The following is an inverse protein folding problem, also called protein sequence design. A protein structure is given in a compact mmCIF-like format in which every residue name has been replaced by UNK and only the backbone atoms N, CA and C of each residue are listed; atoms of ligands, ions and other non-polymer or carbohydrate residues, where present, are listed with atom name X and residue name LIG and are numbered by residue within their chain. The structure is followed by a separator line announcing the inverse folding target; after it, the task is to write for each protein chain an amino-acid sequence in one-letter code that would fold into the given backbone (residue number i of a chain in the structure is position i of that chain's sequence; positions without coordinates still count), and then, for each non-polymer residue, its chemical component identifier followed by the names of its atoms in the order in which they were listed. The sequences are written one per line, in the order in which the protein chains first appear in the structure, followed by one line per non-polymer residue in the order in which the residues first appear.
data_IF_344355195116
#
_entry.id   IF_344355195116
#
_cell.length_a   1.000
_cell.length_b   1.000
_cell.length_c   1.000
_cell.angle_alpha   90.00
_cell.angle_beta   90.00
_cell.angle_gamma   90.00
#
_symmetry.space_group_name_H-M   'P 1'
#
loop_
_entity.id
_entity.type
_entity.pdbx_description
1 polymer ?
#
# COMPACT_ATOMS: atom_id res chain seq x y z
N UNK A 1 29.72 -26.02 39.01
CA UNK A 1 29.36 -24.70 38.61
C UNK A 1 29.71 -24.07 37.41
N UNK A 2 30.68 -24.63 36.45
CA UNK A 2 31.16 -24.20 35.09
C UNK A 2 30.25 -24.62 34.00
N UNK A 3 29.14 -25.80 33.93
CA UNK A 3 28.18 -26.39 33.48
C UNK A 3 27.36 -25.10 32.85
N UNK A 4 26.64 -24.25 33.84
CA UNK A 4 25.52 -23.39 33.67
C UNK A 4 26.19 -22.33 32.73
N UNK A 5 26.70 -21.75 33.39
CA UNK A 5 27.32 -20.58 32.72
C UNK A 5 27.59 -20.87 31.15
N UNK A 6 27.98 -21.91 30.83
CA UNK A 6 28.19 -22.27 29.44
C UNK A 6 27.06 -22.17 28.56
N UNK A 7 26.04 -22.98 28.96
CA UNK A 7 24.70 -23.02 28.46
C UNK A 7 24.29 -21.66 28.16
N UNK A 8 24.14 -20.93 29.56
CA UNK A 8 23.55 -19.26 29.09
C UNK A 8 24.13 -18.66 28.21
N UNK A 9 25.87 -18.73 27.98
CA UNK A 9 26.47 -18.08 26.54
C UNK A 9 26.39 -18.82 25.54
N UNK A 10 26.11 -19.96 25.35
CA UNK A 10 25.20 -20.76 24.07
C UNK A 10 24.45 -20.28 23.93
N UNK A 11 23.03 -20.05 24.74
CA UNK A 11 22.05 -19.37 24.02
C UNK A 11 22.23 -17.96 23.62
N UNK A 12 23.04 -17.10 24.42
CA UNK A 12 23.21 -15.89 24.31
C UNK A 12 23.69 -15.87 22.73
N UNK A 13 24.61 -16.94 22.30
CA UNK A 13 25.05 -16.85 21.09
C UNK A 13 24.06 -17.12 19.74
N UNK A 14 23.69 -18.12 19.74
CA UNK A 14 22.33 -18.83 19.11
C UNK A 14 21.20 -17.60 18.88
N UNK A 15 20.68 -16.68 19.51
CA UNK A 15 19.95 -15.81 20.29
C UNK A 15 20.91 -14.92 19.24
N UNK A 16 21.75 -14.19 18.82
CA UNK A 16 22.06 -13.09 18.63
C UNK A 16 22.15 -13.50 17.04
N UNK A 17 22.71 -14.83 16.70
CA UNK A 17 23.00 -15.13 15.14
C UNK A 17 21.36 -15.89 14.06
N UNK A 18 20.53 -16.17 15.24
CA UNK A 18 19.06 -15.63 15.06
C UNK A 18 19.03 -14.48 14.71
N UNK A 19 19.29 -13.54 15.60
CA UNK A 19 18.50 -11.77 15.09
C UNK A 19 19.16 -11.57 14.25
N UNK A 20 20.86 -11.68 13.80
CA UNK A 20 21.62 -11.41 11.94
C UNK A 20 20.65 -11.53 11.20
N UNK A 21 20.28 -13.15 11.11
CA UNK A 21 19.88 -13.91 10.24
C UNK A 21 18.35 -13.17 9.89
N UNK A 22 17.68 -12.95 10.53
CA UNK A 22 16.14 -12.33 10.50
C UNK A 22 16.65 -11.08 10.20
N UNK A 23 17.26 -10.21 10.15
CA UNK A 23 17.52 -8.94 9.53
C UNK A 23 18.15 -9.38 8.51
N UNK A 24 18.83 -10.38 8.01
CA UNK A 24 19.53 -10.30 6.30
C UNK A 24 18.05 -10.80 5.73
N UNK A 25 17.46 -11.59 6.35
CA UNK A 25 16.08 -11.78 5.67
C UNK A 25 15.26 -11.05 5.85
N UNK A 26 14.61 -9.98 6.64
CA UNK A 26 13.92 -8.74 6.21
C UNK A 26 14.32 -7.71 5.64
N UNK A 27 15.94 -7.65 5.34
CA UNK A 27 16.08 -6.45 4.39
C UNK A 27 15.53 -6.29 2.98
N UNK A 28 15.23 -7.30 2.11
CA UNK A 28 14.88 -7.00 1.21
C UNK A 28 13.36 -7.27 1.02
N UNK A 29 12.65 -7.14 1.77
CA UNK A 29 11.03 -7.76 1.97
C UNK A 29 10.23 -6.61 2.90
N UNK A 30 9.89 -5.85 1.61
CA UNK A 30 9.20 -4.28 2.45
C UNK A 30 7.78 -5.12 3.34
N UNK A 31 7.64 -5.82 2.98
CA UNK A 31 6.52 -6.10 4.26
C UNK A 31 6.86 -6.76 5.86
N UNK A 32 7.83 -7.32 5.82
CA UNK A 32 8.26 -7.84 7.44
C UNK A 32 8.68 -7.26 8.07
N UNK A 33 8.09 -5.88 8.37
CA UNK A 33 8.34 -5.23 9.90
C UNK A 33 8.22 -6.14 11.16
N UNK A 34 7.61 -7.09 11.06
CA UNK A 34 7.52 -8.10 12.17
C UNK A 34 9.06 -8.57 12.47
N UNK A 35 9.33 -9.03 11.20
CA UNK A 35 11.00 -9.75 11.72
C UNK A 35 12.10 -8.70 12.42
N UNK A 36 11.67 -7.99 11.78
CA UNK A 36 12.59 -6.63 12.62
C UNK A 36 12.25 -6.98 14.15
N UNK A 37 10.91 -6.34 14.36
CA UNK A 37 10.42 -6.65 15.64
C UNK A 37 11.05 -8.02 16.36
N UNK A 38 11.05 -8.99 15.67
CA UNK A 38 11.22 -10.29 16.49
C UNK A 38 12.83 -10.70 16.62
N UNK A 39 13.31 -9.70 15.41
CA UNK A 39 15.05 -9.07 15.57
C UNK A 39 15.75 -9.08 16.81
N UNK A 40 14.90 -7.62 17.25
CA UNK A 40 14.66 -7.09 18.13
C UNK A 40 14.67 -7.60 19.47
N UNK A 41 13.66 -8.25 19.80
CA UNK A 41 13.45 -9.10 21.04
C UNK A 41 14.18 -10.24 20.98
N UNK A 42 14.76 -10.80 20.04
CA UNK A 42 16.03 -11.81 19.76
C UNK A 42 17.35 -11.23 21.13
N UNK A 43 17.48 -10.10 20.60
CA UNK A 43 18.82 -9.13 20.75
C UNK A 43 18.35 -8.69 22.49
N UNK A 44 17.49 -8.37 22.71
CA UNK A 44 17.47 -8.09 23.76
C UNK A 44 17.11 -9.16 24.96
N UNK A 45 16.78 -10.33 24.85
CA UNK A 45 16.86 -11.81 25.23
C UNK A 45 18.20 -11.89 24.97
N UNK A 46 18.87 -12.02 23.93
CA UNK A 46 20.21 -12.29 24.65
C UNK A 46 21.47 -11.42 25.33
N UNK A 47 20.95 -9.96 25.52
CA UNK A 47 21.47 -9.23 26.44
C UNK A 47 20.95 -9.76 27.45
N UNK A 48 19.93 -9.58 27.96
CA UNK A 48 19.24 -10.04 28.96
C UNK A 48 20.03 -11.49 30.06
N UNK A 49 20.14 -12.50 28.87
CA UNK A 49 20.75 -13.88 29.18
C UNK A 49 22.06 -13.98 29.66
N UNK A 50 22.87 -12.63 28.63
CA UNK A 50 24.20 -12.31 28.66
C UNK A 50 24.59 -11.68 30.24
N UNK A 51 24.22 -10.88 30.71
CA UNK A 51 24.20 -10.19 31.87
C UNK A 51 24.25 -11.63 33.44
N UNK A 52 23.43 -12.73 33.23
CA UNK A 52 23.86 -13.43 33.90
C UNK A 52 24.94 -14.43 33.87
N UNK A 53 25.79 -13.88 32.89
CA UNK A 53 26.89 -14.92 32.46
C UNK A 53 28.01 -13.92 32.90
N UNK A 54 28.71 -13.75 33.70
CA UNK A 54 29.23 -12.69 34.65
C UNK A 54 31.15 -12.64 34.21
N UNK A 55 31.60 -13.84 33.44
CA UNK A 55 33.12 -13.63 33.22
C UNK A 55 33.05 -13.38 32.02
N UNK A 56 32.43 -12.97 31.18
CA UNK A 56 32.51 -12.44 29.53
C UNK A 56 31.22 -11.60 29.01
N UNK A 57 31.84 -10.26 29.32
CA UNK A 57 31.07 -9.20 29.00
C UNK A 57 30.85 -8.84 27.41
N UNK A 58 31.90 -9.22 26.21
CA UNK A 58 31.90 -9.21 24.87
C UNK A 58 30.28 -9.61 24.29
N UNK A 59 29.49 -10.86 24.76
CA UNK A 59 28.72 -11.38 23.91
C UNK A 59 27.39 -10.38 24.41
N UNK A 60 27.44 -9.80 25.71
CA UNK A 60 26.54 -9.17 26.18
C UNK A 60 26.65 -7.57 25.32
N UNK A 61 28.05 -6.96 25.07
CA UNK A 61 27.98 -6.01 24.40
C UNK A 61 27.49 -6.39 22.80
N UNK A 62 27.80 -7.12 21.71
CA UNK A 62 27.44 -7.44 20.58
C UNK A 62 25.69 -7.33 21.07
N UNK A 63 25.20 -7.98 21.67
CA UNK A 63 23.82 -8.05 21.50
C UNK A 63 22.85 -6.60 22.13
N UNK A 64 23.62 -5.87 22.49
CA UNK A 64 23.33 -4.62 22.74
C UNK A 64 23.42 -3.92 21.45
N UNK A 65 24.44 -4.08 20.74
CA UNK A 65 24.81 -3.40 19.77
C UNK A 65 23.96 -3.84 19.08
N UNK A 66 23.11 -5.44 18.58
CA UNK A 66 22.63 -5.37 17.56
C UNK A 66 21.19 -4.93 17.84
N UNK A 67 20.34 -4.73 19.06
CA UNK A 67 19.45 -4.30 19.36
C UNK A 67 19.38 -2.86 18.83
N UNK A 68 20.34 -2.00 19.09
CA UNK A 68 20.76 -0.33 18.80
C UNK A 68 20.35 -0.41 17.05
N UNK A 69 21.50 -1.50 16.61
CA UNK A 69 21.48 -1.50 15.12
C UNK A 69 20.35 -1.62 14.39
N UNK A 70 19.38 -2.37 14.73
CA UNK A 70 18.04 -2.89 14.77
C UNK A 70 17.06 -1.43 14.85
N UNK A 71 16.95 -0.83 15.73
CA UNK A 71 16.93 0.07 16.17
C UNK A 71 16.93 1.21 15.70
N UNK A 72 18.04 1.35 15.01
CA UNK A 72 18.40 3.08 13.95
C UNK A 72 17.98 2.32 12.49
N UNK A 73 18.63 1.32 12.22
CA UNK A 73 17.90 0.55 10.72
C UNK A 73 17.20 0.53 9.81
N UNK A 74 16.04 0.14 11.19
CA UNK A 74 14.66 -0.46 10.74
C UNK A 74 14.10 1.51 10.07
N UNK A 75 13.83 2.66 10.94
CA UNK A 75 13.19 3.82 10.55
C UNK A 75 14.07 4.26 9.35
N UNK A 76 15.49 4.22 9.07
CA UNK A 76 16.19 4.60 8.18
C UNK A 76 15.85 4.04 6.74
N UNK A 77 16.06 2.96 6.63
CA UNK A 77 15.41 2.03 5.53
C UNK A 77 13.88 2.15 4.87
N UNK A 78 13.20 2.60 6.17
CA UNK A 78 11.55 2.49 5.61
C UNK A 78 11.89 3.87 4.80
N UNK A 79 12.59 5.28 5.36
CA UNK A 79 12.99 6.25 4.83
C UNK A 79 13.70 5.77 3.70
N UNK A 80 14.55 5.36 3.27
CA UNK A 80 15.38 5.42 1.86
C UNK A 80 14.89 4.98 0.93
N UNK A 81 13.85 3.83 1.31
CA UNK A 81 12.57 3.15 0.46
C UNK A 81 11.68 4.07 0.15
N UNK A 82 11.47 4.91 0.80
CA UNK A 82 10.36 6.61 0.67
C UNK A 82 10.83 7.28 -0.15
N UNK A 83 12.60 7.64 -0.07
CA UNK A 83 13.06 8.22 -1.02
C UNK A 83 13.08 7.69 -2.46
N UNK A 84 13.23 6.34 -2.68
CA UNK A 84 13.64 5.37 -4.05
C UNK A 84 12.47 5.35 -4.70
N UNK A 85 11.46 5.11 -4.00
CA UNK A 85 9.97 5.06 -5.10
C UNK A 85 9.54 6.19 -4.80
N UNK A 86 10.19 7.18 -4.61
CA UNK A 86 9.64 8.73 -4.66
C UNK A 86 10.26 9.34 -6.38
N UNK A 87 11.90 8.99 -5.77
CA UNK A 87 12.92 9.13 -7.05
C UNK A 87 12.36 8.40 -8.22
N UNK A 88 12.05 7.06 -8.11
CA UNK A 88 11.39 6.33 -9.34
C UNK A 88 10.25 7.09 -9.89
N UNK A 89 9.70 7.58 -9.15
CA UNK A 89 8.31 8.25 -9.35
C UNK A 89 8.49 9.54 -10.42
N UNK A 90 9.68 10.40 -9.51
CA UNK A 90 10.07 11.78 -9.97
C UNK A 90 11.09 11.51 -11.75
N UNK A 91 11.13 10.17 -11.57
CA UNK A 91 11.93 9.57 -12.86
C UNK A 91 11.50 9.30 -14.05
N UNK A 92 10.08 8.81 -13.69
CA UNK A 92 9.48 8.44 -15.03
C UNK A 92 8.73 9.72 -15.08
N UNK A 93 9.57 9.88 -16.78
CA UNK A 93 8.66 10.94 -17.73
C UNK A 93 6.96 10.97 -17.46
N UNK A 94 6.94 12.01 -16.87
CA UNK A 94 5.63 12.25 -16.98
C UNK A 94 5.03 12.42 -18.41
N UNK A 95 5.07 11.44 -18.81
CA UNK A 95 3.77 11.54 -19.99
C UNK A 95 2.50 12.47 -19.59
N UNK A 96 2.42 12.90 -19.70
CA UNK A 96 1.21 13.88 -19.23
C UNK A 96 0.41 13.07 -19.44
N UNK A 97 -0.48 12.56 -18.66
CA UNK A 97 -1.42 11.54 -18.78
C UNK A 97 -2.93 12.62 -18.77
N UNK A 98 -3.01 13.05 -20.36
CA UNK A 98 -4.08 13.92 -20.39
C UNK A 98 -5.91 13.07 -19.50
N UNK A 99 -5.85 13.57 -18.87
CA UNK A 99 -6.68 12.84 -18.08
C UNK A 99 -7.84 14.24 -18.37
N UNK A 100 -8.90 13.01 -19.39
CA UNK A 100 -9.61 14.13 -20.10
C UNK A 100 -10.94 14.96 -18.84
N UNK A 101 -10.79 16.42 -19.31
CA UNK A 101 -11.75 17.74 -18.52
C UNK A 101 -12.78 16.83 -17.48
N UNK A 102 -13.51 15.99 -18.27
CA UNK A 102 -14.80 15.66 -17.65
C UNK A 102 -14.58 14.63 -16.39
N UNK A 103 -12.99 13.95 -15.73
CA UNK A 103 -12.85 13.35 -15.19
C UNK A 103 -12.52 14.22 -13.80
N UNK A 104 -12.50 14.15 -12.42
CA UNK A 104 -11.88 15.18 -11.58
C UNK A 104 -10.70 13.87 -10.84
N UNK A 105 -9.41 14.52 -10.77
CA UNK A 105 -8.68 13.61 -10.51
C UNK A 105 -8.33 13.34 -9.03
N UNK A 106 -8.07 12.36 -8.50
CA UNK A 106 -7.99 11.95 -7.18
C UNK A 106 -6.13 13.03 -7.34
N UNK A 107 -6.06 12.97 -5.90
CA UNK A 107 -4.61 13.68 -5.28
C UNK A 107 -4.50 12.37 -4.23
N UNK A 108 -2.74 12.27 -4.49
CA UNK A 108 -1.93 11.31 -3.76
C UNK A 108 -2.79 11.78 -2.26
N UNK A 109 -2.37 10.87 -1.30
CA UNK A 109 -3.72 10.91 -0.06
C UNK A 109 -4.66 11.32 0.10
N UNK A 110 -5.64 11.72 -1.11
CA UNK A 110 -7.05 11.97 -0.71
C UNK A 110 -8.00 11.04 -0.72
N UNK A 111 -7.58 9.64 -1.16
CA UNK A 111 -8.69 8.94 -1.21
C UNK A 111 -8.86 8.64 -0.40
N UNK A 112 -8.47 8.44 0.94
CA UNK A 112 -9.66 8.06 2.06
C UNK A 112 -10.38 9.53 2.03
N UNK A 113 -10.01 10.33 2.34
CA UNK A 113 -11.04 11.20 2.67
C UNK A 113 -12.67 11.78 1.89
N UNK A 114 -11.94 11.16 0.24
CA UNK A 114 -13.34 10.83 -0.84
C UNK A 114 -14.17 9.88 -0.20
N UNK A 115 -13.94 8.37 -0.19
CA UNK A 115 -14.00 7.26 0.19
C UNK A 115 -15.04 7.32 1.49
N UNK A 116 -14.61 8.37 2.07
CA UNK A 116 -15.39 8.43 4.16
C UNK A 116 -16.37 9.49 3.78
N UNK A 117 -16.26 10.75 2.83
CA UNK A 117 -17.58 11.49 3.24
C UNK A 117 -18.53 10.97 3.55
N UNK A 118 -18.67 12.20 4.11
CA UNK A 118 -20.13 11.75 5.31
C UNK A 118 -21.65 12.16 4.58
N UNK A 119 -21.35 13.08 3.50
CA UNK A 119 -22.45 12.73 2.79
C UNK A 119 -23.27 11.86 2.46
N UNK A 120 -24.57 11.84 2.56
CA UNK A 120 -25.37 11.13 2.08
C UNK A 120 -25.84 9.98 1.02
N UNK A 121 -24.45 10.63 0.36
CA UNK A 121 -24.51 10.64 -1.12
C UNK A 121 -23.19 9.67 -1.75
N UNK A 122 -23.12 8.66 -2.56
CA UNK A 122 -22.36 8.01 -2.96
C UNK A 122 -21.45 8.88 -3.63
N UNK A 123 -20.09 8.07 -3.92
CA UNK A 123 -19.17 8.96 -5.18
C UNK A 123 -19.04 7.64 -6.01
N UNK A 124 -18.82 8.14 -7.37
CA UNK A 124 -18.18 7.42 -8.51
C UNK A 124 -17.22 7.80 -8.57
N UNK A 125 -16.13 6.44 -8.51
CA UNK A 125 -14.21 6.59 -8.82
C UNK A 125 -14.31 5.54 -10.36
N UNK A 126 -13.32 5.97 -10.71
CA UNK A 126 -12.86 5.23 -12.16
C UNK A 126 -11.34 4.62 -11.39
N UNK A 127 -10.93 3.53 -11.05
CA UNK A 127 -10.06 2.37 -10.37
C UNK A 127 -9.66 2.37 -12.09
N UNK A 128 -7.97 3.10 -12.64
CA UNK A 128 -7.59 2.30 -13.32
C UNK A 128 -5.60 2.41 -13.20
N UNK A 129 -5.49 0.80 -14.07
CA UNK A 129 -4.35 0.23 -14.05
C UNK A 129 -3.07 0.86 -14.96
N UNK A 130 -3.44 1.45 -15.99
CA UNK A 130 -3.00 2.65 -16.79
C UNK A 130 -2.32 1.84 -17.81
N UNK A 131 -3.39 0.85 -18.51
CA UNK A 131 -3.94 0.13 -19.75
C UNK A 131 -4.48 0.83 -20.22
N UNK A 132 -3.41 1.36 -21.47
CA UNK A 132 -4.53 2.76 -22.24
C UNK A 132 -5.13 1.79 -23.45
N UNK A 133 -4.99 0.67 -23.74
CA UNK A 133 -5.61 -0.62 -24.91
C UNK A 133 -6.77 -0.51 -24.02
N UNK A 134 -7.26 -1.46 -23.07
CA UNK A 134 -8.37 -1.62 -22.16
C UNK A 134 -9.04 -0.34 -22.16
N UNK A 135 -8.56 0.69 -21.63
CA UNK A 135 -9.39 1.64 -21.19
C UNK A 135 -9.53 2.80 -22.06
N UNK A 136 -9.09 2.82 -23.37
CA UNK A 136 -9.16 3.99 -23.81
C UNK A 136 -11.38 3.64 -24.77
N UNK A 137 -11.38 2.16 -24.47
CA UNK A 137 -13.48 2.19 -25.36
C UNK A 137 -13.84 2.70 -23.86
N UNK A 138 -13.23 2.04 -22.83
CA UNK A 138 -14.60 2.43 -21.92
C UNK A 138 -13.87 3.82 -20.95
N UNK A 139 -13.15 4.06 -21.64
CA UNK A 139 -13.22 5.95 -21.16
C UNK A 139 -14.11 7.04 -22.08
N UNK A 140 -14.40 6.07 -23.24
CA UNK A 140 -15.31 6.72 -24.15
C UNK A 140 -16.83 6.52 -23.79
N UNK A 141 -16.73 5.40 -23.15
CA UNK A 141 -18.34 5.25 -22.75
C UNK A 141 -18.68 6.52 -21.29
N UNK A 142 -17.48 6.41 -20.51
CA UNK A 142 -17.73 6.77 -19.14
C UNK A 142 -17.50 8.77 -19.61
N UNK A 143 -16.99 8.93 -20.64
CA UNK A 143 -17.34 10.39 -21.18
C UNK A 143 -18.60 10.51 -21.28
N UNK A 144 -19.45 10.02 -22.58
CA UNK A 144 -20.16 10.06 -22.99
C UNK A 144 -21.31 9.85 -22.07
N UNK A 145 -21.53 9.00 -21.29
CA UNK A 145 -22.36 8.82 -19.80
C UNK A 145 -22.35 10.00 -19.22
N UNK A 146 -21.42 10.53 -18.68
CA UNK A 146 -21.15 11.82 -18.32
C UNK A 146 -21.60 13.33 -18.65
N UNK A 147 -21.45 13.47 -20.14
CA UNK A 147 -21.85 14.28 -20.85
C UNK A 147 -23.54 14.59 -20.81
N UNK A 148 -24.04 13.13 -21.17
CA UNK A 148 -25.87 12.92 -21.17
C UNK A 148 -26.02 12.71 -19.44
N UNK A 149 -25.14 13.05 -18.51
CA UNK A 149 -25.97 12.93 -17.26
C UNK A 149 -27.00 14.43 -16.90
N UNK A 150 -28.15 14.17 -16.47
CA UNK A 150 -28.87 14.71 -16.15
C UNK A 150 -28.20 15.80 -14.88
N UNK A 151 -27.79 15.13 -13.63
CA UNK A 151 -27.23 15.65 -12.08
C UNK A 151 -25.40 15.94 -11.89
N UNK A 152 -25.35 16.59 -12.79
CA UNK A 152 -23.73 17.04 -12.50
C UNK A 152 -22.81 16.51 -11.71
N UNK A 153 -23.12 14.88 -11.65
CA UNK A 153 -22.07 14.01 -11.53
C UNK A 153 -20.80 14.17 -11.76
N UNK A 154 -20.01 13.90 -10.51
CA UNK A 154 -18.39 13.51 -11.08
C UNK A 154 -18.03 12.46 -11.09
N UNK A 155 -17.48 11.91 -11.73
CA UNK A 155 -16.48 10.50 -11.37
C UNK A 155 -15.33 10.97 -11.25
N UNK A 156 -14.36 10.17 -10.52
CA UNK A 156 -13.35 10.67 -9.87
C UNK A 156 -12.35 9.47 -10.66
N UNK A 157 -11.07 10.28 -11.11
CA UNK A 157 -10.16 9.64 -11.58
C UNK A 157 -9.35 9.03 -10.53
N UNK A 158 -8.83 7.46 -10.46
CA UNK A 158 -7.59 6.90 -10.01
C UNK A 158 -6.66 6.36 -9.95
N UNK A 159 -5.78 6.71 -10.67
CA UNK A 159 -4.35 5.75 -11.56
C UNK A 159 -3.71 5.22 -10.27
N UNK A 160 -4.12 3.68 -10.39
CA UNK A 160 -3.71 3.06 -9.02
C UNK A 160 -1.89 2.56 -9.71
N UNK A 161 -1.63 2.66 -10.86
CA UNK A 161 -0.07 2.95 -10.97
C UNK A 161 0.86 3.74 -10.55
N UNK A 162 -0.23 5.05 -10.72
CA UNK A 162 0.95 6.14 -10.07
C UNK A 162 0.44 6.81 -8.46
N UNK A 163 -0.01 6.03 -7.61
CA UNK A 163 -0.46 6.22 -6.31
C UNK A 163 0.44 5.42 -5.75
N UNK A 164 0.86 5.98 -4.36
CA UNK A 164 1.61 5.61 -3.24
C UNK A 164 1.20 3.98 -2.85
N UNK A 165 2.14 2.92 -2.68
CA UNK A 165 1.82 1.65 -2.41
C UNK A 165 0.58 1.19 -1.33
N UNK A 166 1.29 2.46 -0.15
CA UNK A 166 0.12 1.92 0.72
C UNK A 166 -1.37 2.59 0.55
N UNK A 167 -1.97 3.69 -0.34
CA UNK A 167 -3.21 3.80 -1.20
C UNK A 167 -3.24 2.74 -1.95
N UNK A 168 -2.39 2.14 -2.73
CA UNK A 168 -3.08 0.73 -3.50
C UNK A 168 -3.33 -0.13 -2.76
N UNK A 169 -2.35 -0.81 -2.03
CA UNK A 169 -3.08 -1.75 -0.98
C UNK A 169 -4.19 -1.63 -0.17
N UNK A 170 -4.93 -0.41 0.32
CA UNK A 170 -5.86 -0.23 0.61
C UNK A 170 -6.88 -0.41 -0.59
N UNK A 171 -6.99 0.73 -1.48
CA UNK A 171 -7.79 0.32 -2.42
C UNK A 171 -7.84 -1.05 -3.26
N UNK A 172 -7.25 -1.71 -3.38
CA UNK A 172 -7.16 -3.32 -4.03
C UNK A 172 -7.72 -4.12 -3.07
N UNK A 173 -7.30 -3.77 -1.49
CA UNK A 173 -8.22 -4.79 -0.24
C UNK A 173 -9.84 -4.13 -0.41
N UNK A 174 -10.09 -3.24 -0.36
CA UNK A 174 -11.59 -2.58 -0.14
C UNK A 174 -12.02 -2.95 -1.60
N UNK A 175 -12.25 -2.10 -2.73
CA UNK A 175 -12.41 -1.16 -3.48
C UNK A 175 -12.23 -2.15 -5.32
N UNK A 176 -11.14 -2.90 -5.46
CA UNK A 176 -10.59 -3.57 -6.43
C UNK A 176 -9.44 -4.52 -6.82
N UNK A 177 -9.99 -5.73 -7.21
CA UNK A 177 -9.60 -7.07 -7.15
C UNK A 177 -8.54 -6.74 -8.85
N UNK A 178 -7.47 -7.48 -7.86
CA UNK A 178 -6.13 -7.18 -9.30
C UNK A 178 -5.89 -7.37 -10.39
N UNK A 179 -5.35 -6.54 -10.81
CA UNK A 179 -4.83 -6.74 -12.43
C UNK A 179 -6.04 -5.81 -13.29
N UNK A 180 -7.13 -5.81 -12.83
CA UNK A 180 -7.72 -5.04 -13.82
C UNK A 180 -8.05 -3.48 -13.01
N UNK A 181 -8.98 -2.97 -14.47
CA UNK A 181 -9.92 -1.39 -14.30
C UNK A 181 -11.41 -1.62 -14.07
N UNK A 182 -11.74 -0.79 -13.12
CA UNK A 182 -13.15 -0.98 -12.75
C UNK A 182 -13.59 0.72 -12.32
N UNK A 183 -14.92 0.42 -12.46
CA UNK A 183 -15.92 1.72 -11.75
C UNK A 183 -16.68 1.29 -10.87
N UNK A 184 -16.30 1.93 -9.44
CA UNK A 184 -16.67 1.35 -8.32
C UNK A 184 -17.75 2.11 -8.08
N UNK A 185 -19.11 2.27 -7.16
CA UNK A 185 -20.19 3.19 -6.05
C UNK A 185 -19.33 2.56 -4.89
N UNK A 186 -19.35 3.85 -4.03
CA UNK A 186 -18.34 4.01 -3.12
C UNK A 186 -19.36 4.61 -1.64
N UNK A 187 -20.30 4.33 -1.00
CA UNK A 187 -20.97 4.48 -0.02
C UNK A 187 -20.07 4.87 1.75
N UNK A 188 -19.71 5.90 2.35
CA UNK A 188 -19.38 5.64 3.65
C UNK A 188 -18.23 4.92 3.37
N UNK A 189 -17.16 4.99 2.92
CA UNK A 189 -16.16 4.21 2.99
C UNK A 189 -16.41 2.37 2.55
N UNK A 190 -18.09 2.19 2.10
CA UNK A 190 -18.30 0.69 1.93
C UNK A 190 -17.91 0.52 0.72
N UNK A 191 -17.49 -0.19 -0.20
CA UNK A 191 -18.21 -0.62 -1.94
C UNK A 191 -19.78 -1.32 -1.90
N UNK A 192 -19.99 0.06 -2.54
CA UNK A 192 -21.94 -0.50 -3.16
C UNK A 192 -22.26 -0.96 -4.70
N UNK A 193 -21.04 -0.99 -5.03
CA UNK A 193 -21.04 -2.06 -6.37
C UNK A 193 -19.97 -1.33 -7.38
N UNK A 194 -19.59 -2.46 -8.07
CA UNK A 194 -18.40 -2.01 -8.93
C UNK A 194 -18.53 -2.85 -10.42
N UNK A 195 -18.11 -2.48 -11.30
CA UNK A 195 -17.97 -3.39 -13.10
C UNK A 195 -16.83 -3.05 -13.42
N UNK A 196 -16.72 -3.94 -14.05
CA UNK A 196 -14.98 -4.16 -14.94
C UNK A 196 -15.20 -3.15 -15.88
N UNK A 197 -14.41 -2.38 -16.31
CA UNK A 197 -13.95 -1.83 -17.40
C UNK A 197 -13.93 -2.33 -18.86
N UNK A 198 -13.64 -4.01 -18.68
CA UNK A 198 -13.82 -5.07 -19.92
C UNK A 198 -15.07 -5.32 -20.19
N UNK A 199 -16.15 -5.22 -19.60
CA UNK A 199 -17.27 -5.81 -19.76
C UNK A 199 -17.80 -4.60 -19.93
N UNK A 200 -18.13 -3.98 -21.83
CA UNK A 200 -18.23 -2.77 -21.86
C UNK A 200 -20.47 -2.27 -21.77
N UNK A 201 -20.67 -3.63 -21.68
CA UNK A 201 -22.30 -3.83 -21.92
C UNK A 201 -22.64 -3.32 -20.65
N UNK A 202 -22.36 -4.06 -19.17
CA UNK A 202 -21.92 -3.85 -18.08
C UNK A 202 -21.78 -2.24 -17.76
N UNK A 203 -21.00 -2.42 -17.90
CA UNK A 203 -20.37 -0.55 -17.76
C UNK A 203 -21.40 0.37 -17.97
N UNK A 204 -21.77 0.29 -19.29
CA UNK A 204 -23.28 1.52 -19.59
C UNK A 204 -24.19 1.35 -18.92
N UNK A 205 -24.85 -0.01 -18.64
CA UNK A 205 -26.00 -0.32 -17.49
C UNK A 205 -25.88 0.28 -16.26
N UNK A 206 -24.94 0.03 -15.85
CA UNK A 206 -24.07 0.40 -14.22
C UNK A 206 -24.01 1.96 -14.36
N UNK A 207 -23.57 2.59 -15.55
CA UNK A 207 -23.54 4.23 -15.63
C UNK A 207 -24.61 5.00 -15.57
N UNK A 208 -25.45 4.28 -16.70
CA UNK A 208 -26.69 4.72 -17.08
C UNK A 208 -27.70 4.78 -15.66
N UNK A 209 -27.46 3.66 -14.98
CA UNK A 209 -28.61 3.57 -13.29
C UNK A 209 -27.70 4.30 -12.37
N UNK A 210 -26.65 4.49 -12.11
CA UNK A 210 -25.92 5.67 -10.71
C UNK A 210 -25.91 7.42 -11.60
N UNK A 211 -26.01 7.30 -12.89
CA UNK A 211 -25.50 8.59 -13.44
C UNK A 211 -27.08 9.56 -14.09
N UNK A 212 -28.43 8.47 -13.67
CA UNK A 212 -29.81 8.66 -14.53
C UNK A 212 -29.49 9.66 -15.89
N UNK A 213 -28.71 9.13 -16.52
CA UNK A 213 -28.77 9.20 -18.21
C UNK A 213 -30.10 9.47 -18.75
N UNK A 214 -30.20 10.54 -19.06
CA UNK A 214 -31.25 10.76 -19.89
C UNK A 214 -31.74 10.14 -21.18
N UNK A 215 -32.67 9.17 -21.80
CA UNK A 215 -32.85 8.90 -22.85
C UNK A 215 -32.43 9.96 -24.24
N UNK A 216 -31.37 9.04 -24.96
CA UNK A 216 -30.85 10.11 -26.30
C UNK A 216 -32.18 10.05 -27.10
N UNK A 217 -32.81 10.95 -27.62
CA UNK A 217 -33.59 10.80 -28.26
C UNK A 217 -32.88 10.90 -29.93
#
# INVERSE_FOLDING_TARGET
MCNKNMKFLIGSIVLNILGLVLIFLAWPIEKLSVLWFISFLCGLAAFIVGLYVSEKKIPTYLSLFIAVVVMIAFPLTEHINMEMVEKKYKNQKVETLVIPSEFTPVKKGHIYDLVNTTDSKYVLVYFTNGDKKVNSKAEKIIISALANSKNNKRIYYYDISRMPTREVSYVKRHFVPEGNSYVAKIKKGVLAGRVSVKNLKELREFLKRNLKVGKSK
#
